data_IF_876947274993
#
_entry.id   IF_876947274993
#
_cell.length_a   1.000
_cell.length_b   1.000
_cell.length_c   1.000
_cell.angle_alpha   90.00
_cell.angle_beta   90.00
_cell.angle_gamma   90.00
#
_symmetry.space_group_name_H-M   'P 1'
#
loop_
_entity.id
_entity.type
_entity.pdbx_description
1 polymer ?
#
# COMPACT_ATOMS: atom_id res chain seq x y z
N UNK A 1 -37.72 -41.53 -43.88
CA UNK A 1 -36.43 -41.57 -43.47
C UNK A 1 -36.31 -39.99 -42.51
N UNK A 2 -36.95 -39.79 -41.39
CA UNK A 2 -37.11 -38.48 -40.65
C UNK A 2 -35.57 -37.75 -40.61
N UNK A 3 -35.69 -36.40 -40.71
CA UNK A 3 -34.55 -35.49 -40.87
C UNK A 3 -34.09 -34.96 -39.16
N UNK A 4 -32.97 -35.41 -39.31
CA UNK A 4 -32.52 -34.73 -37.76
C UNK A 4 -32.51 -33.52 -37.48
N UNK A 5 -33.13 -32.78 -36.71
CA UNK A 5 -32.97 -31.40 -36.18
C UNK A 5 -32.21 -30.96 -35.28
N UNK A 6 -30.86 -30.59 -35.61
CA UNK A 6 -29.97 -30.01 -34.77
C UNK A 6 -30.71 -29.13 -34.05
N UNK A 7 -30.62 -28.81 -33.02
CA UNK A 7 -30.86 -27.72 -32.05
C UNK A 7 -29.44 -26.91 -31.57
N UNK A 8 -29.20 -26.00 -32.46
CA UNK A 8 -28.10 -25.07 -31.91
C UNK A 8 -27.96 -24.62 -30.51
N UNK A 9 -27.18 -25.01 -29.37
CA UNK A 9 -27.44 -23.92 -28.29
C UNK A 9 -26.65 -22.78 -28.52
N UNK A 10 -27.24 -21.75 -28.67
CA UNK A 10 -26.51 -20.79 -28.23
C UNK A 10 -25.82 -20.78 -26.66
N UNK A 11 -24.56 -20.85 -26.97
CA UNK A 11 -23.59 -20.46 -25.22
C UNK A 11 -23.83 -19.04 -25.21
N UNK A 12 -24.71 -18.75 -24.33
CA UNK A 12 -24.94 -16.89 -23.57
C UNK A 12 -23.27 -16.86 -23.11
N UNK A 13 -22.40 -16.49 -23.76
CA UNK A 13 -21.36 -15.94 -22.94
C UNK A 13 -21.40 -14.62 -22.17
N UNK A 14 -21.99 -14.98 -21.01
CA UNK A 14 -22.10 -13.84 -19.47
C UNK A 14 -20.72 -12.83 -20.22
N UNK A 15 -21.27 -11.51 -20.44
CA UNK A 15 -20.73 -10.65 -20.51
C UNK A 15 -20.64 -9.92 -18.84
N UNK A 16 -19.73 -10.62 -18.27
CA UNK A 16 -19.29 -9.81 -16.91
C UNK A 16 -18.40 -8.61 -17.18
N UNK A 17 -19.73 -7.97 -16.15
CA UNK A 17 -19.39 -6.49 -16.25
C UNK A 17 -18.20 -5.87 -16.13
N UNK A 18 -17.31 -5.25 -17.41
CA UNK A 18 -15.96 -4.50 -17.42
C UNK A 18 -16.47 -3.23 -16.93
N UNK A 19 -17.31 -2.82 -16.02
CA UNK A 19 -17.69 -1.42 -15.70
C UNK A 19 -17.04 -1.20 -14.61
N UNK A 20 -16.54 -1.86 -13.08
CA UNK A 20 -16.28 -1.71 -12.56
C UNK A 20 -14.73 -1.42 -11.62
N UNK A 21 -13.27 -1.28 -12.63
CA UNK A 21 -12.08 -1.46 -12.35
C UNK A 21 -11.42 -0.68 -12.39
N UNK A 22 -12.01 0.87 -13.19
CA UNK A 22 -11.07 1.89 -13.11
C UNK A 22 -11.16 2.97 -11.44
N UNK A 23 -11.98 2.62 -10.83
CA UNK A 23 -12.22 2.94 -9.42
C UNK A 23 -11.56 2.04 -8.31
N UNK A 24 -11.26 0.79 -8.38
CA UNK A 24 -10.28 0.20 -7.57
C UNK A 24 -9.18 0.33 -6.97
N UNK A 25 -8.78 0.52 -5.83
CA UNK A 25 -7.08 0.68 -5.44
C UNK A 25 -6.38 -0.83 -5.68
N UNK A 26 -5.66 -0.75 -6.24
CA UNK A 26 -4.62 -1.75 -6.44
C UNK A 26 -3.37 -1.51 -5.59
N UNK A 27 -3.13 -2.32 -4.53
CA UNK A 27 -2.47 -2.65 -3.33
C UNK A 27 -1.61 -3.76 -3.54
N UNK A 28 -0.23 -3.38 -3.91
CA UNK A 28 0.93 -4.01 -3.54
C UNK A 28 1.28 -4.54 -2.38
N UNK A 29 1.46 -5.25 -1.68
CA UNK A 29 1.54 -5.84 -0.10
C UNK A 29 3.10 -6.31 0.03
N UNK A 30 4.48 -6.07 0.22
CA UNK A 30 5.55 -7.19 0.27
C UNK A 30 6.62 -6.65 1.45
N UNK A 31 6.03 -8.50 1.97
CA UNK A 31 6.90 -8.45 3.31
C UNK A 31 7.98 -8.79 3.13
N UNK A 32 9.30 -8.25 3.75
CA UNK A 32 10.75 -8.30 3.28
C UNK A 32 11.23 -8.91 4.50
N UNK A 33 11.90 -10.27 4.69
CA UNK A 33 12.17 -11.22 5.85
C UNK A 33 12.71 -12.74 5.00
N UNK A 34 13.77 -12.86 5.44
CA UNK A 34 14.58 -13.98 5.13
C UNK A 34 14.21 -15.55 6.22
N UNK A 35 14.11 -14.91 6.78
CA UNK A 35 13.09 -15.89 7.96
C UNK A 35 12.13 -16.89 7.80
N UNK A 36 11.12 -15.31 7.63
CA UNK A 36 9.75 -15.59 7.13
C UNK A 36 9.72 -16.29 5.94
N UNK A 37 10.42 -15.66 4.83
CA UNK A 37 10.35 -16.43 3.30
C UNK A 37 10.87 -17.97 3.35
N UNK A 38 11.91 -18.13 4.11
CA UNK A 38 12.24 -19.51 4.84
C UNK A 38 11.65 -20.58 5.62
N UNK A 39 10.59 -19.57 6.04
CA UNK A 39 8.87 -20.45 6.89
C UNK A 39 9.45 -20.67 8.23
N UNK A 40 10.25 -20.01 8.99
CA UNK A 40 11.13 -20.07 10.52
C UNK A 40 9.69 -19.46 10.99
N UNK A 41 8.79 -18.61 10.64
CA UNK A 41 7.94 -17.85 11.14
C UNK A 41 6.81 -17.15 10.51
N UNK A 42 5.54 -17.48 10.81
CA UNK A 42 4.58 -16.86 10.50
C UNK A 42 4.41 -15.46 9.56
N UNK A 43 4.75 -14.92 8.48
CA UNK A 43 4.21 -13.56 8.32
C UNK A 43 3.09 -12.42 9.19
N UNK A 44 3.54 -11.45 9.74
CA UNK A 44 2.35 -10.59 10.27
C UNK A 44 2.56 -9.50 10.05
N UNK A 45 3.20 -9.18 8.81
CA UNK A 45 3.23 -7.38 8.09
C UNK A 45 1.94 -7.12 7.19
N UNK A 46 2.26 -8.13 6.41
CA UNK A 46 0.68 -8.12 5.82
C UNK A 46 -0.61 -8.61 6.18
N UNK A 47 -0.60 -9.73 6.82
CA UNK A 47 -2.35 -9.75 7.73
C UNK A 47 -2.56 -8.16 8.29
N UNK A 48 -1.56 -7.85 9.08
CA UNK A 48 -1.68 -6.56 9.75
C UNK A 48 -1.82 -5.41 8.78
N UNK A 49 -1.79 -5.25 7.79
CA UNK A 49 -1.94 -4.35 6.60
C UNK A 49 -3.16 -4.65 6.41
N UNK A 50 -3.27 -5.99 6.11
CA UNK A 50 -5.00 -5.87 5.60
C UNK A 50 -6.14 -5.94 6.04
N UNK A 51 -5.80 -5.58 7.45
CA UNK A 51 -6.68 -5.61 8.68
C UNK A 51 -6.67 -4.12 8.91
N UNK A 52 -5.77 -3.59 8.74
CA UNK A 52 -5.70 -1.99 8.71
C UNK A 52 -6.52 -1.06 7.37
N UNK A 53 -6.72 -2.05 6.58
CA UNK A 53 -7.25 -1.40 5.14
C UNK A 53 -8.46 -1.31 5.44
N UNK A 54 -8.96 -3.34 5.58
CA UNK A 54 -10.54 -3.17 6.06
C UNK A 54 -11.32 -2.20 6.81
N UNK A 55 -10.34 -2.08 8.19
CA UNK A 55 -10.76 -0.75 8.95
C UNK A 55 -11.28 0.29 8.20
N UNK A 56 -10.22 1.04 7.46
CA UNK A 56 -9.87 2.28 7.03
C UNK A 56 -9.95 2.85 5.72
N UNK A 57 -10.68 1.89 4.79
CA UNK A 57 -10.54 2.07 4.02
C UNK A 57 -12.18 2.24 3.47
N UNK A 58 -13.08 2.90 2.51
CA UNK A 58 -14.48 3.33 2.27
C UNK A 58 -14.27 2.84 0.30
N UNK A 59 -13.16 3.33 -0.02
CA UNK A 59 -13.24 2.96 -1.68
C UNK A 59 -12.83 1.42 -1.80
N UNK A 60 -13.01 0.84 -2.56
CA UNK A 60 -13.04 -0.89 -3.38
C UNK A 60 -11.24 -0.82 -3.03
N UNK A 61 -11.19 -2.27 -2.73
CA UNK A 61 -9.65 -2.31 -2.93
C UNK A 61 -9.33 -4.18 -3.42
N UNK A 62 -8.34 -4.16 -3.53
CA UNK A 62 -7.52 -5.63 -3.74
C UNK A 62 -5.89 -5.68 -3.39
N UNK A 63 -5.75 -6.68 -3.00
CA UNK A 63 -4.11 -6.77 -2.69
C UNK A 63 -3.45 -7.51 -3.08
N UNK A 64 -2.24 -7.35 -3.93
CA UNK A 64 -1.23 -8.41 -4.62
C UNK A 64 -0.26 -8.67 -3.51
N UNK A 65 -0.10 -9.57 -3.10
CA UNK A 65 1.41 -9.95 -1.91
C UNK A 65 2.17 -10.73 -2.56
N UNK A 66 3.14 -10.57 -1.43
CA UNK A 66 4.83 -11.03 -1.72
C UNK A 66 5.47 -11.22 -0.40
N UNK A 67 6.13 -12.32 0.12
CA UNK A 67 6.88 -12.93 0.67
C UNK A 67 8.10 -13.29 0.07
N UNK A 68 8.72 -12.15 0.50
CA UNK A 68 10.65 -12.90 -0.35
C UNK A 68 11.56 -12.21 0.65
N UNK A 69 12.50 -12.64 0.30
CA UNK A 69 14.09 -12.45 1.69
C UNK A 69 14.48 -11.20 1.26
N UNK A 70 15.35 -11.11 1.84
CA UNK A 70 16.11 -9.28 2.36
C UNK A 70 17.51 -9.19 1.58
N UNK A 71 17.04 -9.36 -0.18
CA UNK A 71 17.97 -9.42 -0.87
C UNK A 71 17.76 -7.88 -2.39
N UNK A 72 18.75 -7.48 -2.02
CA UNK A 72 18.61 -6.29 -3.00
C UNK A 72 17.89 -6.10 -4.40
N UNK A 73 18.68 -7.42 -4.93
CA UNK A 73 17.89 -7.56 -6.22
C UNK A 73 16.45 -8.13 -6.01
N UNK A 74 15.93 -8.87 -5.51
CA UNK A 74 14.98 -9.22 -5.27
C UNK A 74 13.76 -8.26 -5.16
N UNK A 75 14.19 -7.70 -4.33
CA UNK A 75 13.35 -6.52 -3.72
C UNK A 75 13.26 -5.39 -5.02
N UNK A 76 13.79 -5.27 -4.97
CA UNK A 76 13.87 -4.36 -6.83
C UNK A 76 13.48 -4.74 -7.66
N UNK A 77 13.42 -6.00 -8.27
CA UNK A 77 12.44 -6.97 -9.70
C UNK A 77 11.25 -7.41 -8.68
N UNK A 78 11.01 -7.07 -7.59
CA UNK A 78 9.73 -7.52 -6.86
C UNK A 78 8.71 -6.18 -7.44
N UNK A 79 9.81 -4.97 -6.88
CA UNK A 79 8.70 -3.97 -6.87
C UNK A 79 8.96 -3.32 -8.42
N UNK A 80 9.12 -3.47 -9.17
CA UNK A 80 8.84 -3.65 -10.55
C UNK A 80 8.01 -3.90 -10.92
N UNK A 81 7.87 -5.48 -10.84
CA UNK A 81 6.90 -6.23 -11.22
C UNK A 81 5.25 -5.99 -10.59
N UNK A 82 5.11 -5.74 -9.10
CA UNK A 82 3.82 -5.04 -9.04
C UNK A 82 3.49 -3.81 -9.30
N UNK A 83 4.61 -3.12 -9.56
CA UNK A 83 3.98 -1.90 -10.35
C UNK A 83 4.01 -1.60 -11.79
N UNK A 84 5.03 -2.24 -12.68
CA UNK A 84 4.96 -2.22 -14.01
C UNK A 84 4.13 -3.80 -15.01
N UNK A 85 4.25 -4.35 -13.81
CA UNK A 85 3.07 -5.60 -14.44
C UNK A 85 2.08 -5.53 -14.08
N UNK A 86 1.55 -5.93 -12.57
CA UNK A 86 0.68 -5.62 -11.65
C UNK A 86 -0.90 -4.62 -11.37
N UNK A 87 -0.04 -3.53 -11.88
CA UNK A 87 -0.45 -2.08 -11.76
C UNK A 87 -0.82 -1.69 -10.66
N UNK A 88 -0.05 -1.69 -9.44
CA UNK A 88 -0.40 -1.53 -8.37
C UNK A 88 -0.21 -0.45 -8.34
N UNK A 89 -1.25 0.77 -7.60
CA UNK A 89 -1.69 2.04 -7.39
C UNK A 89 -0.60 2.39 -6.05
N UNK A 90 -0.48 1.93 -4.92
CA UNK A 90 -0.01 1.79 -3.79
C UNK A 90 0.77 0.48 -3.66
N UNK A 91 2.15 0.66 -3.04
CA UNK A 91 3.19 -0.23 -2.84
C UNK A 91 3.47 -0.35 -1.40
N UNK A 92 3.04 -0.87 -0.69
CA UNK A 92 4.22 -0.63 0.96
C UNK A 92 4.80 -1.93 1.39
N UNK A 93 6.18 -1.88 1.31
CA UNK A 93 6.93 -2.80 1.85
C UNK A 93 6.81 -2.93 3.54
N UNK A 94 7.12 -4.09 4.31
CA UNK A 94 7.41 -4.15 6.03
C UNK A 94 8.67 -5.01 5.77
N UNK A 95 9.45 -4.05 6.88
CA UNK A 95 11.10 -5.37 6.70
C UNK A 95 12.66 -4.57 6.35
N UNK A 96 13.25 -4.59 6.57
CA UNK A 96 14.67 -4.30 5.92
C UNK A 96 15.46 -3.25 5.94
N UNK A 97 14.39 -2.36 6.76
CA UNK A 97 14.61 -0.67 7.33
C UNK A 97 15.07 0.06 7.98
N UNK A 98 16.14 -0.48 8.38
CA UNK A 98 17.13 -0.72 9.68
C UNK A 98 18.78 -0.42 9.28
N UNK A 99 19.09 -0.20 10.23
CA UNK A 99 20.89 0.12 10.03
C UNK A 99 21.67 -1.39 9.60
N UNK A 100 20.98 -2.38 9.76
CA UNK A 100 21.98 -4.00 9.97
C UNK A 100 22.49 -3.90 8.01
N UNK A 101 23.27 -4.76 7.90
CA UNK A 101 24.06 -5.00 7.06
C UNK A 101 23.01 -5.77 5.65
N UNK A 102 21.99 -6.66 6.41
CA UNK A 102 20.68 -7.40 5.34
C UNK A 102 19.60 -6.18 5.39
N UNK A 103 19.41 -5.04 5.81
CA UNK A 103 18.69 -4.28 6.35
C UNK A 103 18.89 -2.77 4.43
N UNK A 104 18.26 -3.63 3.28
CA UNK A 104 18.66 -2.98 2.16
C UNK A 104 17.53 -2.87 1.44
N UNK A 105 16.66 -2.63 1.55
CA UNK A 105 14.98 -2.23 1.36
C UNK A 105 15.14 -0.77 1.10
N UNK A 106 15.57 0.07 1.82
CA UNK A 106 15.74 1.21 1.39
C UNK A 106 16.31 1.80 -0.19
N UNK A 107 17.46 1.09 0.12
CA UNK A 107 18.61 0.91 -1.05
C UNK A 107 17.79 0.12 -2.60
N UNK A 108 16.90 -0.84 -2.35
CA UNK A 108 16.06 -1.21 -3.70
C UNK A 108 15.52 -0.40 -3.61
N UNK A 109 14.37 -0.05 -3.28
CA UNK A 109 13.13 0.96 -3.51
C UNK A 109 13.95 2.20 -4.11
N UNK A 110 14.85 2.77 -3.79
CA UNK A 110 15.47 3.87 -4.11
C UNK A 110 16.21 3.57 -5.62
N UNK A 111 16.67 2.85 -6.19
CA UNK A 111 16.95 1.58 -7.17
C UNK A 111 16.26 2.02 -8.09
N UNK A 112 14.72 1.83 -8.19
CA UNK A 112 13.49 1.75 -8.80
C UNK A 112 12.93 2.83 -9.00
N UNK A 113 13.07 4.03 -8.42
CA UNK A 113 12.37 5.25 -7.98
C UNK A 113 12.68 6.28 -9.48
N UNK A 114 11.65 6.74 -10.07
CA UNK A 114 11.23 7.65 -10.84
C UNK A 114 11.76 9.46 -9.93
N UNK A 115 11.10 9.35 -8.71
CA UNK A 115 11.02 10.22 -8.05
C UNK A 115 11.36 10.42 -6.45
N UNK A 116 12.04 10.66 -5.56
CA UNK A 116 12.12 10.67 -4.04
C UNK A 116 10.64 11.12 -3.46
N UNK A 117 9.80 10.74 -2.48
CA UNK A 117 9.33 11.32 -1.97
C UNK A 117 9.61 11.36 -0.07
N UNK A 118 10.89 12.25 0.19
CA UNK A 118 11.52 12.15 1.47
C UNK A 118 10.42 12.93 2.74
N UNK A 119 9.62 13.74 2.58
CA UNK A 119 8.46 14.10 3.09
C UNK A 119 7.66 12.70 4.25
N UNK A 120 7.65 11.62 3.61
CA UNK A 120 7.24 10.54 4.11
C UNK A 120 8.02 9.82 5.27
N UNK A 121 9.01 9.46 4.80
CA UNK A 121 10.42 8.79 5.47
C UNK A 121 10.44 9.82 6.69
N UNK A 122 10.25 11.70 7.04
CA UNK A 122 10.50 12.23 7.78
C UNK A 122 9.65 12.17 8.68
N UNK A 123 8.14 12.14 7.99
CA UNK A 123 7.00 11.96 9.14
C UNK A 123 6.85 10.54 10.01
N UNK A 124 7.09 9.51 9.12
CA UNK A 124 7.42 8.29 9.84
C UNK A 124 8.44 8.47 10.77
N UNK A 125 9.47 8.55 11.10
CA UNK A 125 10.73 9.14 11.88
C UNK A 125 9.99 9.74 13.27
N UNK A 126 9.27 11.09 12.78
CA UNK A 126 8.87 11.83 13.71
C UNK A 126 7.66 10.91 14.73
N UNK A 127 6.88 9.93 14.10
CA UNK A 127 5.84 9.28 14.49
C UNK A 127 6.48 8.29 15.87
N UNK A 128 7.35 7.74 15.03
CA UNK A 128 8.05 6.52 15.57
C UNK A 128 8.78 7.29 16.87
N UNK A 129 9.73 8.08 16.51
CA UNK A 129 10.39 8.88 18.14
C UNK A 129 8.93 8.93 19.15
N UNK A 130 8.35 9.04 18.83
CA UNK A 130 7.08 9.62 20.28
C UNK A 130 7.17 7.97 21.09
N UNK A 131 7.37 6.88 20.80
CA UNK A 131 6.82 5.35 21.18
C UNK A 131 8.84 5.10 21.69
N UNK A 132 9.93 4.95 20.44
CA UNK A 132 11.10 4.51 20.44
C UNK A 132 12.47 5.18 20.11
N UNK A 133 13.41 5.57 21.41
CA UNK A 133 14.22 6.56 20.86
C UNK A 133 15.20 6.13 19.60
N UNK A 134 15.34 4.70 19.67
CA UNK A 134 15.95 4.03 18.38
C UNK A 134 15.31 4.22 16.59
N UNK A 135 13.88 4.82 17.70
CA UNK A 135 13.62 4.60 15.83
C UNK A 135 14.19 6.42 14.93
N UNK A 136 14.87 6.88 15.14
CA UNK A 136 16.29 7.72 14.53
C UNK A 136 16.91 6.72 13.83
N UNK A 137 17.40 5.24 14.01
CA UNK A 137 18.27 4.26 13.26
C UNK A 137 17.14 3.47 11.86
N UNK A 138 16.05 4.08 11.66
CA UNK A 138 15.08 4.03 10.62
C UNK A 138 15.53 4.53 9.34
N UNK A 139 16.18 3.82 8.24
CA UNK A 139 16.19 4.54 6.99
C UNK A 139 14.67 4.17 5.85
N UNK A 140 13.81 4.26 6.54
CA UNK A 140 12.67 4.27 5.72
C UNK A 140 12.29 5.32 4.58
N UNK A 141 11.92 4.92 3.20
CA UNK A 141 11.81 6.29 2.36
C UNK A 141 10.85 5.75 1.57
N UNK A 142 10.22 6.74 0.60
CA UNK A 142 9.10 6.76 -0.18
C UNK A 142 9.57 7.16 -1.65
N UNK A 143 9.29 6.52 -2.56
CA UNK A 143 9.13 7.46 -3.83
C UNK A 143 7.90 7.23 -5.02
N UNK A 144 8.32 7.29 -6.09
CA UNK A 144 7.05 7.32 -7.34
C UNK A 144 7.87 6.37 -8.15
N UNK A 145 7.08 5.36 -8.63
CA UNK A 145 7.48 4.97 -10.03
C UNK A 145 6.68 4.77 -10.83
N UNK A 146 6.20 5.70 -11.99
CA UNK A 146 5.80 5.71 -12.89
C UNK A 146 4.39 6.53 -12.16
N UNK A 147 3.09 5.52 -12.35
CA UNK A 147 2.03 6.11 -11.39
C UNK A 147 1.72 5.77 -10.00
N UNK A 148 2.96 5.04 -9.27
CA UNK A 148 2.66 4.46 -7.94
C UNK A 148 3.43 5.02 -7.17
N UNK A 149 2.72 4.80 -6.28
CA UNK A 149 3.70 5.41 -4.67
C UNK A 149 3.91 4.51 -4.20
N UNK A 150 5.28 4.02 -3.35
CA UNK A 150 5.74 3.09 -3.37
C UNK A 150 6.33 3.92 -1.28
N UNK A 151 5.98 3.11 -0.48
CA UNK A 151 6.29 3.41 1.09
C UNK A 151 6.99 2.41 1.45
N UNK A 152 7.95 2.57 2.03
CA UNK A 152 8.75 1.40 3.13
C UNK A 152 8.25 1.50 4.29
N UNK A 153 7.41 0.81 5.06
CA UNK A 153 6.96 0.53 6.57
C UNK A 153 7.68 -0.31 7.18
N UNK A 154 7.68 0.00 8.62
CA UNK A 154 8.17 -0.29 9.93
C UNK A 154 7.73 -2.21 9.98
N UNK A 155 8.94 -2.90 9.97
CA UNK A 155 8.95 -4.74 9.97
C UNK A 155 7.10 -5.08 11.65
N UNK A 156 7.01 -4.38 12.57
CA UNK A 156 6.67 -4.28 13.66
C UNK A 156 5.39 -4.24 13.39
N UNK A 157 4.33 -5.33 13.22
CA UNK A 157 2.69 -4.91 13.30
C UNK A 157 1.87 -3.49 13.75
N UNK A 158 2.40 -3.30 15.03
CA UNK A 158 1.96 -2.26 15.68
C UNK A 158 2.90 -0.67 15.55
N UNK A 159 3.58 -0.83 15.26
CA UNK A 159 4.80 0.16 14.62
C UNK A 159 3.95 0.54 12.98
N UNK A 160 3.71 -0.35 11.88
CA UNK A 160 2.88 -0.15 11.14
C UNK A 160 1.27 0.11 11.40
N UNK A 161 1.10 0.32 12.38
CA UNK A 161 -0.60 1.00 12.49
C UNK A 161 -0.48 2.15 13.24
N UNK A 162 0.32 2.44 13.87
CA UNK A 162 1.12 3.91 14.18
C UNK A 162 1.72 4.76 13.28
N UNK A 163 1.88 4.25 12.31
CA UNK A 163 3.11 4.87 11.26
C UNK A 163 1.97 5.19 10.11
N UNK A 164 1.06 4.67 10.31
CA UNK A 164 -0.39 4.72 9.19
C UNK A 164 -1.52 5.77 9.25
N UNK A 165 -1.32 5.52 10.91
CA UNK A 165 -2.74 6.42 11.26
C UNK A 165 -2.04 7.76 11.89
N UNK A 166 -1.04 7.87 12.95
CA UNK A 166 -0.44 8.94 13.91
C UNK A 166 -0.62 8.90 15.00
N UNK A 167 -0.48 9.76 16.18
CA UNK A 167 -0.66 9.65 17.04
C UNK A 167 -1.98 10.69 17.51
N UNK A 168 -2.72 9.93 18.03
CA UNK A 168 -4.41 10.58 18.94
C UNK A 168 -4.79 10.78 19.99
N UNK A 169 -4.62 11.60 20.47
CA UNK A 169 -5.07 12.38 21.94
C UNK A 169 -6.38 11.35 22.93
N UNK A 170 -6.20 11.66 23.77
CA UNK A 170 -7.25 10.83 24.61
C UNK A 170 -8.63 11.10 24.11
N UNK A 171 -8.91 11.97 23.69
CA UNK A 171 -10.60 12.28 22.53
C UNK A 171 -10.82 12.38 21.58
N UNK A 172 -9.67 11.08 21.26
CA UNK A 172 -9.32 10.54 19.77
C UNK A 172 -8.70 11.91 18.56
N UNK A 173 -8.15 13.21 18.78
CA UNK A 173 -8.31 14.43 18.46
C UNK A 173 -6.95 13.72 17.37
N UNK A 174 -6.39 14.11 16.47
CA UNK A 174 -5.21 13.66 15.63
C UNK A 174 -3.90 14.81 16.23
N UNK A 175 -3.19 13.96 17.19
CA UNK A 175 -1.81 15.32 17.65
C UNK A 175 -0.27 15.45 16.94
N UNK A 176 -0.55 14.64 15.99
CA UNK A 176 0.38 13.82 14.81
C UNK A 176 -0.36 13.16 13.43
N UNK A 177 -0.56 13.74 12.53
CA UNK A 177 -0.94 12.86 11.47
C UNK A 177 -0.40 12.08 11.07
N UNK A 178 -1.00 10.39 10.83
CA UNK A 178 -0.55 9.45 10.37
C UNK A 178 0.10 10.15 8.97
N UNK A 179 1.07 8.89 7.94
CA UNK A 179 1.24 9.27 6.87
C UNK A 179 0.05 8.78 5.75
N UNK A 180 -1.05 7.66 6.38
CA UNK A 180 -1.83 7.39 5.35
C UNK A 180 -2.93 9.05 5.44
N UNK A 181 -3.27 10.08 5.97
CA UNK A 181 -3.47 11.04 5.86
C UNK A 181 -3.40 11.94 4.28
N UNK A 182 -1.96 11.77 3.73
CA UNK A 182 -1.31 12.09 2.61
C UNK A 182 -1.46 10.43 1.25
N UNK A 183 -1.41 9.95 1.46
CA UNK A 183 -1.41 8.91 0.67
C UNK A 183 -2.65 9.04 -0.48
N UNK A 184 -4.03 9.04 0.27
CA UNK A 184 -4.96 9.30 -1.20
C UNK A 184 -5.07 10.53 -2.29
N UNK A 185 -4.47 11.88 -1.03
CA UNK A 185 -4.27 12.89 -2.47
C UNK A 185 -3.06 12.85 -3.37
N UNK A 186 -1.94 12.00 -2.54
CA UNK A 186 -0.41 11.89 -3.46
C UNK A 186 -1.01 10.69 -4.79
N UNK A 187 -1.92 9.82 -4.58
CA UNK A 187 -2.02 9.30 -5.76
C UNK A 187 -3.40 9.78 -6.52
N UNK A 188 -3.64 10.08 -5.96
CA UNK A 188 -4.77 11.50 -7.28
C UNK A 188 -3.76 12.14 -8.11
N UNK A 189 -2.62 12.62 -7.48
CA UNK A 189 -2.03 13.38 -7.95
C UNK A 189 -0.95 12.50 -9.09
N UNK A 190 -1.22 11.46 -9.05
CA UNK A 190 -0.11 10.50 -10.11
C UNK A 190 -1.05 9.69 -10.62
N UNK A 191 -2.03 10.09 -10.72
CA UNK A 191 -3.16 9.84 -11.98
C UNK A 191 -3.53 8.45 -11.40
N UNK A 192 -4.00 7.98 -10.46
CA UNK A 192 -4.38 6.91 -9.63
C UNK A 192 -6.05 7.45 -8.79
N UNK A 193 -6.85 5.78 -8.47
CA UNK A 193 -7.84 6.47 -8.49
C UNK A 193 -8.58 6.95 -7.32
N UNK A 194 -9.56 7.94 -7.12
CA UNK A 194 -10.14 8.51 -5.74
C UNK A 194 -9.76 7.51 -4.98
N UNK A 195 -9.12 8.22 -3.66
CA UNK A 195 -9.39 7.10 -2.39
C UNK A 195 -10.09 7.90 -1.57
N UNK A 196 -11.17 7.14 -0.66
CA UNK A 196 -12.08 7.82 0.39
C UNK A 196 -11.72 6.69 1.22
N UNK A 197 -11.77 7.28 2.76
CA UNK A 197 -11.28 6.95 4.02
C UNK A 197 -12.32 6.97 5.34
N UNK A 198 -12.09 6.31 5.93
CA UNK A 198 -13.18 6.29 7.15
C UNK A 198 -12.54 7.36 8.25
N UNK A 199 -13.01 8.14 8.09
CA UNK A 199 -12.47 9.60 9.17
C UNK A 199 -11.95 9.25 10.52
N UNK A 200 -13.36 8.06 11.50
CA UNK A 200 -12.60 7.83 12.69
C UNK A 200 -10.96 6.98 12.59
N UNK A 201 -10.80 6.42 11.25
CA UNK A 201 -9.80 5.60 11.42
C UNK A 201 -8.58 6.66 11.11
N UNK A 202 -8.46 7.08 9.87
CA UNK A 202 -7.68 8.11 9.35
C UNK A 202 -8.62 8.82 8.34
N UNK A 203 -8.33 9.98 8.22
CA UNK A 203 -8.87 11.30 8.00
C UNK A 203 -8.11 11.71 6.70
N UNK A 204 -8.26 11.25 5.45
CA UNK A 204 -7.50 11.74 4.30
C UNK A 204 -7.72 13.36 4.40
N UNK A 205 -6.31 13.77 3.92
CA UNK A 205 -6.22 15.38 3.74
C UNK A 205 -6.28 16.02 2.62
N UNK A 206 -7.30 16.24 1.91
CA UNK A 206 -6.87 17.10 0.40
C UNK A 206 -7.29 18.50 0.75
N UNK A 207 -6.82 19.59 -0.50
CA UNK A 207 -6.59 20.64 -0.67
C UNK A 207 -8.38 20.93 -1.07
N UNK A 208 -9.14 21.90 -0.86
CA UNK A 208 -10.74 22.46 -1.30
C UNK A 208 -10.89 21.89 -2.66
N UNK A 209 -9.61 22.77 -3.55
CA UNK A 209 -9.63 22.52 -4.97
C UNK A 209 -9.90 21.15 -5.29
N UNK A 210 -9.43 20.14 -4.08
CA UNK A 210 -9.36 18.55 -5.10
C UNK A 210 -10.12 17.60 -4.81
N UNK A 211 -11.14 18.48 -3.41
CA UNK A 211 -12.64 17.28 -3.18
C UNK A 211 -13.13 17.44 -4.61
N UNK A 212 -13.60 16.46 -4.34
CA UNK A 212 -14.65 15.31 -5.59
C UNK A 212 -16.15 15.80 -4.70
N UNK A 213 -16.87 16.56 -5.42
CA UNK A 213 -18.18 16.23 -5.28
C UNK A 213 -18.83 14.83 -5.17
N UNK A 214 -19.14 14.68 -4.07
CA UNK A 214 -19.97 13.51 -3.63
C UNK A 214 -21.40 12.93 -4.87
N UNK A 215 -20.67 12.09 -5.60
CA UNK A 215 -21.99 11.53 -6.26
C UNK A 215 -23.19 10.96 -5.64
N UNK A 216 -23.98 11.85 -5.62
CA UNK A 216 -25.82 11.10 -4.99
C UNK A 216 -26.10 9.96 -5.45
N UNK A 217 -25.79 8.90 -4.98
CA UNK A 217 -26.00 7.34 -5.16
C UNK A 217 -27.81 7.41 -4.83
#
# INVERSE_FOLDING_TARGET
MPAASGTLRTCSMELHNMADDDDTLLIGLVSISDRASQGVYADQGIPALEEWFRSAMVTPWRTITRLIPDEQSVIASTLCDVVDNEGCHLVLTTGGTGPALRDVTPEATLAVADRVMPGFGEQMRQISLRFVPTAILSRQVAVIRNSSLIINLPGQPKSIKETLEGLKGPQGESLVPGIFAAVPYCIDLIGGPYIETRDEVCKAFRPKSAIRPKTQS
#
